data_IF_825858964266
#
_entry.id   IF_825858964266
#
_cell.length_a   1.000
_cell.length_b   1.000
_cell.length_c   1.000
_cell.angle_alpha   90.00
_cell.angle_beta   90.00
_cell.angle_gamma   90.00
#
_symmetry.space_group_name_H-M   'P 1'
#
loop_
_entity.id
_entity.type
_entity.pdbx_description
1 polymer ?
#
# COMPACT_ATOMS: atom_id res chain seq x y z
N UNK A 1 21.74 -6.13 -1.26
CA UNK A 1 21.82 -5.96 -2.40
C UNK A 1 20.37 -5.47 -3.54
N UNK A 2 20.59 -4.28 -4.30
CA UNK A 2 19.72 -3.42 -5.01
C UNK A 2 19.91 -3.68 -6.32
N UNK A 3 18.73 -4.83 -7.08
CA UNK A 3 18.90 -4.82 -8.28
C UNK A 3 18.37 -3.01 -9.21
N UNK A 4 19.05 -3.27 -10.18
CA UNK A 4 19.01 -2.18 -11.34
C UNK A 4 19.51 -2.23 -12.82
N UNK A 5 18.18 -1.46 -13.50
CA UNK A 5 18.87 -1.92 -14.86
C UNK A 5 19.09 -0.54 -15.10
N UNK A 6 19.86 -0.21 -16.28
CA UNK A 6 20.05 0.90 -17.06
C UNK A 6 19.17 1.17 -18.32
N UNK A 7 18.57 2.69 -18.51
CA UNK A 7 18.32 3.16 -19.61
C UNK A 7 18.58 4.65 -20.06
N UNK A 8 18.48 4.60 -21.11
CA UNK A 8 18.59 6.03 -21.71
C UNK A 8 17.30 7.07 -22.11
N UNK A 9 17.79 8.22 -21.39
CA UNK A 9 16.95 9.71 -21.20
C UNK A 9 16.93 10.46 -21.81
N UNK A 10 16.53 11.18 -22.79
CA UNK A 10 17.16 12.98 -23.24
C UNK A 10 16.36 13.53 -22.33
N UNK A 11 17.25 14.38 -22.09
CA UNK A 11 16.29 16.22 -21.27
C UNK A 11 16.27 16.72 -22.53
N UNK A 12 14.44 17.03 -22.62
CA UNK A 12 13.72 17.87 -23.26
C UNK A 12 13.76 19.18 -23.14
N UNK A 13 14.65 19.57 -21.96
CA UNK A 13 15.52 21.15 -21.72
C UNK A 13 16.43 21.06 -22.26
N UNK A 14 16.93 20.19 -22.62
CA UNK A 14 18.30 20.47 -23.30
C UNK A 14 18.73 19.51 -23.64
N UNK A 15 18.17 19.19 -24.85
CA UNK A 15 18.34 18.25 -25.86
C UNK A 15 19.54 18.07 -26.40
N UNK A 16 20.41 19.44 -26.59
CA UNK A 16 21.91 18.96 -27.53
C UNK A 16 22.71 18.10 -26.74
N UNK A 17 22.79 17.83 -24.95
CA UNK A 17 23.11 17.16 -24.72
C UNK A 17 23.56 15.91 -25.12
N UNK A 18 22.33 15.77 -25.61
CA UNK A 18 21.98 14.28 -26.16
C UNK A 18 21.28 13.35 -24.92
N UNK A 19 20.87 11.91 -25.35
CA UNK A 19 20.58 11.02 -24.09
C UNK A 19 21.51 10.90 -23.25
N UNK A 20 21.33 10.64 -22.19
CA UNK A 20 22.22 9.92 -20.85
C UNK A 20 22.23 8.89 -20.53
N UNK A 21 22.94 8.24 -19.94
CA UNK A 21 22.64 6.85 -19.39
C UNK A 21 21.94 6.75 -17.65
N UNK A 22 20.76 6.41 -17.12
CA UNK A 22 20.12 6.92 -16.22
C UNK A 22 19.83 4.88 -15.36
N UNK A 23 20.31 4.98 -14.16
CA UNK A 23 19.57 3.91 -13.28
C UNK A 23 17.72 3.79 -12.92
N UNK A 24 17.62 2.40 -13.00
CA UNK A 24 15.79 2.35 -12.16
C UNK A 24 16.58 1.04 -11.87
N UNK A 25 15.72 1.22 -10.08
CA UNK A 25 15.85 0.61 -9.05
C UNK A 25 14.75 -0.84 -10.12
N UNK A 26 14.98 -1.87 -9.97
CA UNK A 26 14.15 -3.35 -9.96
C UNK A 26 13.61 -3.57 -9.06
N UNK A 27 12.30 -3.64 -8.20
CA UNK A 27 11.83 -4.44 -7.54
C UNK A 27 12.05 -5.68 -7.48
N UNK A 28 12.09 -6.38 -6.51
CA UNK A 28 12.03 -8.17 -6.76
C UNK A 28 10.74 -8.07 -6.28
N UNK A 29 10.19 -7.80 -4.95
CA UNK A 29 9.29 -8.30 -4.51
C UNK A 29 8.73 -7.27 -3.47
N UNK A 30 7.35 -7.41 -3.64
CA UNK A 30 6.43 -6.93 -2.53
C UNK A 30 6.13 -7.75 -1.25
N UNK A 31 6.71 -6.79 -0.04
CA UNK A 31 6.14 -7.76 0.90
C UNK A 31 4.99 -7.00 1.58
N UNK A 32 4.14 -8.26 1.98
CA UNK A 32 2.85 -7.40 2.87
C UNK A 32 3.37 -7.79 4.40
N UNK A 33 1.98 -7.17 5.42
CA UNK A 33 2.38 -6.87 6.68
C UNK A 33 2.62 -8.35 6.96
N UNK A 34 1.85 -9.51 6.85
CA UNK A 34 2.36 -10.84 7.20
C UNK A 34 3.58 -11.17 6.73
N UNK A 35 4.43 -11.21 5.46
CA UNK A 35 5.41 -11.42 5.16
C UNK A 35 6.84 -10.73 6.60
N UNK A 36 6.46 -9.92 6.76
CA UNK A 36 7.39 -8.51 7.03
C UNK A 36 7.19 -9.17 8.83
N UNK A 37 5.55 -9.27 9.02
CA UNK A 37 5.86 -10.15 10.64
C UNK A 37 6.62 -11.24 10.61
N UNK A 38 6.46 -12.23 9.94
CA UNK A 38 7.00 -13.36 10.04
C UNK A 38 8.65 -12.81 9.56
N UNK A 39 9.32 -12.14 9.17
CA UNK A 39 10.29 -11.56 9.24
C UNK A 39 11.34 -11.04 10.64
N UNK A 40 10.34 -10.21 11.10
CA UNK A 40 10.67 -9.77 12.27
C UNK A 40 10.82 -10.95 13.27
N UNK A 41 9.71 -11.40 13.65
CA UNK A 41 9.46 -12.60 14.34
C UNK A 41 10.82 -13.67 14.52
N UNK A 42 11.28 -14.08 12.69
CA UNK A 42 12.64 -14.79 12.54
C UNK A 42 14.21 -14.72 13.17
N UNK A 43 13.75 -12.97 13.81
CA UNK A 43 15.02 -12.62 14.05
C UNK A 43 15.36 -13.36 15.71
N UNK A 44 15.02 -14.38 16.53
CA UNK A 44 14.99 -14.64 17.57
C UNK A 44 14.64 -13.80 18.49
N UNK A 45 13.57 -12.68 18.48
CA UNK A 45 12.88 -11.57 19.15
C UNK A 45 12.16 -12.39 20.50
N UNK A 46 11.86 -13.63 20.72
CA UNK A 46 11.12 -14.03 21.42
C UNK A 46 9.65 -13.73 21.22
N UNK A 47 9.33 -12.85 20.24
CA UNK A 47 7.76 -12.55 19.84
C UNK A 47 7.27 -13.65 18.49
N UNK A 48 6.30 -13.69 18.94
CA UNK A 48 5.24 -14.58 17.16
C UNK A 48 5.12 -13.54 16.74
N UNK A 49 4.96 -14.87 15.30
CA UNK A 49 4.09 -13.55 14.42
C UNK A 49 2.91 -13.14 14.43
N UNK A 50 2.22 -13.31 15.17
CA UNK A 50 0.95 -12.85 15.37
C UNK A 50 0.51 -11.80 15.80
N UNK A 51 1.68 -11.66 17.26
CA UNK A 51 1.87 -11.10 17.85
C UNK A 51 2.71 -9.61 17.02
N UNK A 52 3.44 -10.07 16.74
CA UNK A 52 4.04 -8.69 15.40
C UNK A 52 3.02 -8.05 15.02
N UNK A 53 2.41 -8.67 14.19
CA UNK A 53 1.48 -8.18 13.03
C UNK A 53 0.69 -7.56 13.90
N UNK A 54 0.30 -7.90 14.97
CA UNK A 54 -1.22 -6.85 15.53
C UNK A 54 -0.34 -5.87 16.21
N UNK A 55 0.73 -6.19 17.16
CA UNK A 55 1.28 -4.38 17.03
C UNK A 55 1.42 -3.48 15.84
N UNK A 56 2.11 -3.73 14.89
CA UNK A 56 2.69 -3.11 13.60
C UNK A 56 1.04 -3.11 12.99
N UNK A 57 -0.06 -3.63 13.16
CA UNK A 57 -1.45 -3.16 12.90
C UNK A 57 -1.97 -1.68 13.50
N UNK A 58 -1.92 -2.48 15.17
CA UNK A 58 -2.43 -1.06 15.79
C UNK A 58 -1.32 -0.24 15.93
N UNK A 59 -0.23 0.12 15.40
CA UNK A 59 1.00 0.86 15.01
C UNK A 59 0.05 2.24 13.96
N UNK A 60 -0.13 1.39 13.24
CA UNK A 60 -0.76 1.89 11.30
C UNK A 60 -1.95 2.54 11.99
N UNK A 61 -2.89 1.97 13.09
CA UNK A 61 -4.43 2.61 12.98
C UNK A 61 -3.99 3.98 13.91
N UNK A 62 -3.07 3.82 14.91
CA UNK A 62 -2.64 4.74 15.63
C UNK A 62 -1.87 5.98 14.89
N UNK A 63 -1.27 5.47 14.54
CA UNK A 63 -0.55 6.75 13.40
C UNK A 63 -1.22 7.09 12.62
N UNK A 64 -2.28 6.96 12.13
CA UNK A 64 -3.60 7.92 11.37
C UNK A 64 -4.55 8.53 12.59
N UNK A 65 -4.82 7.91 13.42
CA UNK A 65 -5.58 8.64 14.37
C UNK A 65 -4.76 9.91 15.19
N UNK A 66 -3.50 9.77 15.27
CA UNK A 66 -2.96 10.81 15.94
C UNK A 66 -2.49 12.34 14.85
N UNK A 67 -2.06 11.58 13.59
CA UNK A 67 -2.04 12.59 12.90
C UNK A 67 -2.78 13.17 12.08
N UNK A 68 -4.68 12.74 12.26
CA UNK A 68 -6.16 13.54 12.11
C UNK A 68 -5.64 14.26 13.56
N UNK A 69 -5.68 13.88 14.31
CA UNK A 69 -5.22 14.95 15.54
C UNK A 69 -4.78 16.09 15.64
N UNK A 70 -3.68 16.04 14.28
CA UNK A 70 -2.82 16.97 14.39
C UNK A 70 -1.40 17.57 14.77
N UNK A 71 -1.32 15.79 15.08
CA UNK A 71 0.09 15.97 15.78
C UNK A 71 1.35 15.04 14.75
N UNK A 72 2.54 15.55 15.02
CA UNK A 72 3.94 14.65 14.20
C UNK A 72 3.93 14.01 15.31
N UNK A 73 4.24 12.25 14.59
CA UNK A 73 4.65 11.29 15.28
C UNK A 73 6.09 10.76 14.93
N UNK A 74 7.16 10.68 15.86
CA UNK A 74 8.31 10.35 15.91
C UNK A 74 8.33 9.22 16.33
N UNK A 75 8.89 8.16 15.15
CA UNK A 75 9.11 6.55 15.61
C UNK A 75 10.87 6.09 15.53
N UNK A 76 11.26 7.25 16.61
CA UNK A 76 12.56 7.16 16.93
C UNK A 76 13.73 7.23 15.82
N UNK A 77 14.56 6.83 15.32
CA UNK A 77 15.21 6.61 14.51
C UNK A 77 14.71 6.45 13.03
N UNK A 78 13.87 5.94 12.76
CA UNK A 78 13.12 5.73 11.70
C UNK A 78 12.53 6.52 10.71
N UNK A 79 12.09 8.02 11.96
CA UNK A 79 12.14 9.29 11.13
C UNK A 79 10.70 9.74 11.84
N UNK A 80 10.32 11.18 10.85
CA UNK A 80 8.93 11.45 11.94
C UNK A 80 7.86 11.73 10.51
N UNK A 81 6.62 11.13 11.32
CA UNK A 81 5.53 11.43 9.91
C UNK A 81 4.80 12.63 10.60
N UNK A 82 4.19 13.49 9.24
CA UNK A 82 3.68 15.06 10.02
C UNK A 82 2.54 15.22 8.18
N UNK A 83 1.62 16.02 9.00
CA UNK A 83 0.37 16.18 8.08
C UNK A 83 0.72 18.03 6.80
N UNK A 84 0.39 18.06 5.79
CA UNK A 84 0.55 19.32 5.30
C UNK A 84 -1.29 19.69 4.79
N UNK A 85 -1.16 20.51 4.59
CA UNK A 85 -2.70 21.09 4.02
C UNK A 85 -2.46 21.42 2.58
N UNK A 86 -2.99 21.31 1.10
CA UNK A 86 -3.11 21.87 0.04
C UNK A 86 -4.06 22.39 0.25
N UNK A 87 -4.55 23.93 -0.11
CA UNK A 87 -5.65 24.60 -0.19
C UNK A 87 -5.52 25.40 -1.51
N UNK A 88 -6.82 25.92 -2.15
CA UNK A 88 -7.22 27.00 -2.59
C UNK A 88 -7.19 28.26 -2.10
N UNK A 89 -6.31 29.04 -2.84
CA UNK A 89 -6.39 30.76 -2.04
C UNK A 89 -7.95 31.18 -1.99
N UNK A 90 -8.01 31.93 -0.89
CA UNK A 90 -9.50 32.51 -0.64
C UNK A 90 -8.81 34.35 -1.25
N UNK A 91 -9.21 35.52 -1.54
CA UNK A 91 -9.14 36.80 -1.73
C UNK A 91 -8.73 37.15 -0.65
N UNK A 92 -9.20 36.96 0.61
CA UNK A 92 -8.83 37.39 1.86
C UNK A 92 -8.85 36.34 3.30
N UNK A 93 -8.17 37.04 4.26
CA UNK A 93 -8.17 36.13 5.40
C UNK A 93 -9.95 35.41 5.83
N UNK A 94 -10.94 36.61 5.81
CA UNK A 94 -11.86 36.58 6.43
C UNK A 94 -12.65 35.61 5.31
N UNK A 95 -12.46 35.22 4.40
CA UNK A 95 -13.00 34.55 3.34
C UNK A 95 -12.59 32.93 3.03
N UNK A 96 -11.67 32.93 3.79
CA UNK A 96 -11.05 31.48 3.96
C UNK A 96 -11.82 30.73 4.46
N UNK A 97 -12.03 29.50 4.23
CA UNK A 97 -12.89 28.55 5.11
C UNK A 97 -12.44 26.84 4.91
N UNK A 98 -13.24 26.21 5.89
CA UNK A 98 -12.37 24.75 5.69
C UNK A 98 -12.91 23.81 4.10
N UNK A 99 -13.42 24.51 3.33
CA UNK A 99 -13.45 24.22 1.55
C UNK A 99 -12.43 24.58 1.38
N UNK A 100 -11.83 25.83 1.30
CA UNK A 100 -10.51 25.76 0.61
C UNK A 100 -9.48 24.73 0.66
N UNK A 101 -10.20 23.97 1.78
CA UNK A 101 -8.48 22.91 2.32
C UNK A 101 -9.04 21.42 1.15
N UNK A 102 -8.36 21.29 0.09
CA UNK A 102 -8.56 20.39 -0.73
C UNK A 102 -8.34 19.06 -0.64
N UNK A 103 -6.83 19.08 -0.19
CA UNK A 103 -5.92 17.48 0.05
C UNK A 103 -5.30 17.80 1.83
N UNK A 104 -5.39 16.31 2.57
CA UNK A 104 -4.65 16.37 3.79
C UNK A 104 -3.33 15.27 3.23
N UNK A 105 -2.62 16.17 3.15
CA UNK A 105 -0.66 15.00 2.78
C UNK A 105 0.14 14.61 3.49
N UNK A 106 0.30 13.50 3.54
CA UNK A 106 1.20 13.06 4.61
C UNK A 106 2.37 12.77 4.14
N UNK A 107 3.44 13.59 4.86
CA UNK A 107 5.13 14.25 5.03
C UNK A 107 5.46 13.20 6.01
N UNK A 108 6.45 12.08 5.00
CA UNK A 108 7.28 11.01 5.87
C UNK A 108 8.83 11.85 5.95
N UNK A 109 9.57 12.30 6.76
CA UNK A 109 10.82 12.59 7.14
C UNK A 109 11.67 11.23 7.66
N UNK A 110 13.04 11.14 6.80
CA UNK A 110 13.06 9.81 7.15
C UNK A 110 14.37 10.23 8.49
N UNK A 111 14.55 9.52 9.29
CA UNK A 111 15.08 9.15 10.38
C UNK A 111 16.92 8.88 10.21
N UNK A 112 17.32 9.01 10.98
CA UNK A 112 19.06 8.38 10.83
C UNK A 112 19.58 7.29 10.02
N UNK A 113 18.78 6.48 10.72
CA UNK A 113 18.75 4.68 10.16
C UNK A 113 18.37 4.76 8.67
N UNK A 114 17.52 5.69 8.36
CA UNK A 114 17.05 5.70 6.93
C UNK A 114 17.46 6.71 6.26
N UNK A 115 18.95 7.59 6.59
CA UNK A 115 19.36 8.35 6.12
C UNK A 115 20.62 7.79 5.22
N UNK A 116 21.17 8.37 4.39
CA UNK A 116 22.54 7.82 3.87
C UNK A 116 22.69 6.50 3.20
N UNK A 117 21.87 5.90 2.94
CA UNK A 117 21.83 3.93 2.63
C UNK A 117 23.21 4.14 1.54
N UNK A 118 23.12 4.59 0.76
CA UNK A 118 24.49 4.46 -0.43
C UNK A 118 25.58 4.08 0.22
N UNK A 119 26.38 4.27 1.38
CA UNK A 119 27.60 3.84 1.48
C UNK A 119 27.19 2.41 1.87
N UNK A 120 25.65 2.03 2.72
CA UNK A 120 25.78 0.55 3.14
C UNK A 120 25.22 -0.21 1.89
N UNK A 121 24.50 0.12 0.62
CA UNK A 121 24.22 -0.31 -0.52
C UNK A 121 24.90 -1.06 -1.32
N UNK A 122 24.73 -2.46 -1.54
CA UNK A 122 25.15 -3.34 -2.73
C UNK A 122 24.55 -3.17 -3.81
N UNK A 123 25.01 -2.74 -4.93
CA UNK A 123 24.12 -2.80 -6.29
C UNK A 123 25.01 -4.01 -6.98
N UNK A 124 23.60 -4.24 -8.04
CA UNK A 124 23.54 -5.03 -8.88
C UNK A 124 23.08 -5.46 -10.57
N UNK A 125 23.69 -4.71 -11.34
CA UNK A 125 22.81 -4.78 -12.72
C UNK A 125 22.02 -6.02 -12.93
N UNK A 126 20.90 -5.69 -13.66
CA UNK A 126 19.78 -7.52 -14.14
C UNK A 126 19.49 -6.57 -15.57
N UNK A 127 18.77 -7.38 -15.90
CA UNK A 127 17.92 -6.70 -16.99
C UNK A 127 16.48 -6.15 -16.34
N UNK A 128 16.21 -5.26 -17.14
CA UNK A 128 14.68 -5.26 -16.87
C UNK A 128 13.47 -5.96 -16.81
N UNK A 129 12.83 -5.76 -15.91
CA UNK A 129 11.44 -6.67 -15.77
C UNK A 129 10.71 -6.69 -17.22
N UNK A 130 10.84 -5.49 -18.08
CA UNK A 130 10.02 -5.64 -19.67
C UNK A 130 10.83 -7.16 -19.92
N UNK A 131 12.73 -6.65 -20.32
CA UNK A 131 13.19 -7.62 -20.57
C UNK A 131 12.87 -8.96 -20.51
N UNK A 132 13.29 -8.97 -19.19
CA UNK A 132 13.00 -10.31 -18.59
C UNK A 132 11.48 -11.30 -18.65
N UNK A 133 10.18 -10.61 -18.70
CA UNK A 133 9.11 -10.37 -19.15
C UNK A 133 8.89 -10.92 -20.50
N UNK A 134 10.01 -10.57 -21.61
CA UNK A 134 9.77 -11.02 -22.81
C UNK A 134 11.00 -12.37 -22.56
N UNK A 135 11.71 -12.58 -22.19
CA UNK A 135 12.40 -13.54 -22.62
C UNK A 135 11.89 -14.87 -21.76
N UNK A 136 10.76 -15.15 -20.77
CA UNK A 136 9.79 -15.70 -20.19
C UNK A 136 8.88 -16.12 -21.34
N UNK A 137 8.52 -14.78 -21.84
CA UNK A 137 7.28 -15.38 -23.27
C UNK A 137 7.75 -15.84 -24.47
N UNK A 138 8.59 -15.75 -24.47
CA UNK A 138 9.78 -16.40 -25.74
C UNK A 138 9.76 -17.81 -25.52
N UNK A 139 10.03 -17.96 -24.57
CA UNK A 139 10.32 -19.40 -23.66
C UNK A 139 9.14 -20.12 -23.75
N UNK A 140 7.85 -19.81 -23.53
CA UNK A 140 6.81 -20.48 -23.40
C UNK A 140 6.10 -20.30 -24.70
N UNK A 141 6.74 -19.67 -25.71
CA UNK A 141 6.32 -19.81 -27.01
C UNK A 141 7.40 -20.43 -27.72
N UNK A 142 8.61 -20.92 -27.58
CA UNK A 142 9.37 -21.79 -27.60
C UNK A 142 10.06 -21.23 -29.12
N UNK A 143 9.53 -20.22 -28.98
CA UNK A 143 11.05 -18.89 -30.03
C UNK A 143 12.31 -18.81 -29.40
N UNK A 144 12.74 -19.00 -30.61
CA UNK A 144 14.43 -19.12 -30.34
C UNK A 144 15.22 -17.63 -30.30
N UNK A 145 14.92 -16.35 -30.73
CA UNK A 145 15.34 -15.14 -30.53
C UNK A 145 13.90 -14.58 -29.63
N UNK A 146 14.69 -13.27 -29.19
CA UNK A 146 13.92 -12.20 -28.24
C UNK A 146 14.22 -11.03 -28.81
N UNK A 147 13.36 -10.00 -29.28
CA UNK A 147 13.58 -8.74 -29.59
C UNK A 147 13.64 -7.56 -27.99
N UNK A 148 15.13 -7.80 -27.65
CA UNK A 148 14.99 -7.04 -26.37
C UNK A 148 14.88 -5.32 -26.19
N UNK A 149 15.03 -4.46 -27.74
CA UNK A 149 14.91 -3.55 -27.73
C UNK A 149 13.83 -2.90 -28.10
N UNK A 150 12.59 -3.89 -28.55
CA UNK A 150 10.88 -4.01 -28.82
C UNK A 150 10.34 -4.09 -27.37
N UNK A 151 11.31 -4.93 -26.02
CA UNK A 151 10.46 -5.13 -25.11
C UNK A 151 11.04 -3.79 -23.99
N UNK A 152 11.51 -3.01 -24.34
CA UNK A 152 12.42 -2.24 -24.13
C UNK A 152 11.52 -0.65 -23.83
N UNK A 153 10.95 -0.78 -25.02
CA UNK A 153 9.96 0.48 -25.70
C UNK A 153 8.78 0.28 -24.62
N UNK A 154 8.68 1.18 -24.10
CA UNK A 154 7.02 1.27 -23.50
C UNK A 154 5.84 0.87 -24.43
N UNK A 155 5.43 0.37 -24.10
CA UNK A 155 3.77 0.46 -25.38
C UNK A 155 3.17 1.81 -24.91
N UNK A 156 3.18 2.32 -26.24
CA UNK A 156 2.91 3.34 -26.67
C UNK A 156 1.36 3.24 -26.52
N UNK A 157 0.51 3.72 -25.38
CA UNK A 157 -1.14 3.38 -25.75
C UNK A 157 -1.73 4.06 -27.08
N UNK A 158 -1.50 3.39 -28.37
CA UNK A 158 -1.94 3.95 -29.22
C UNK A 158 -3.83 3.71 -29.28
N UNK A 159 -4.52 4.55 -29.10
CA UNK A 159 -5.15 4.47 -29.03
C UNK A 159 -6.71 3.92 -30.22
N UNK A 160 -7.67 3.43 -29.82
CA UNK A 160 -8.84 3.57 -30.32
C UNK A 160 -9.16 2.26 -31.60
N UNK A 161 -9.52 1.32 -31.06
CA UNK A 161 -10.27 0.40 -32.04
C UNK A 161 -11.50 0.27 -31.23
N UNK A 162 -12.65 1.04 -31.88
CA UNK A 162 -13.93 0.91 -31.91
C UNK A 162 -14.48 -0.69 -32.11
N UNK A 163 -14.58 -1.47 -30.99
CA UNK A 163 -15.55 -2.62 -31.69
C UNK A 163 -17.06 -3.05 -31.27
N UNK A 164 -17.59 -2.22 -31.64
CA UNK A 164 -19.24 -2.06 -31.23
C UNK A 164 -19.96 -3.57 -31.86
N UNK A 165 -19.88 -4.42 -31.03
CA UNK A 165 -20.86 -5.81 -31.62
C UNK A 165 -22.61 -5.28 -31.52
N UNK A 166 -22.74 -5.42 -32.73
CA UNK A 166 -24.14 -4.77 -33.18
C UNK A 166 -24.93 -6.68 -33.09
N UNK A 167 -25.85 -6.20 -32.13
CA UNK A 167 -27.05 -6.89 -32.25
C UNK A 167 -27.69 -8.36 -32.30
N UNK A 168 -28.06 -8.55 -31.82
CA UNK A 168 -29.79 -9.19 -31.93
C UNK A 168 -30.07 -10.49 -30.85
N UNK A 169 -31.06 -9.85 -30.69
CA UNK A 169 -32.23 -11.44 -30.86
C UNK A 169 -32.71 -11.98 -29.11
N UNK A 170 -33.52 -11.26 -28.65
CA UNK A 170 -34.83 -12.38 -27.90
C UNK A 170 -34.68 -13.02 -27.53
N UNK A 171 -35.18 -13.23 -26.12
CA UNK A 171 -36.17 -14.25 -25.30
C UNK A 171 -36.25 -13.61 -23.96
N UNK A 172 -37.50 -13.46 -23.72
CA UNK A 172 -38.06 -13.61 -22.13
C UNK A 172 -38.61 -14.84 -22.24
N UNK A 173 -38.50 -15.80 -21.15
CA UNK A 173 -39.49 -15.77 -20.55
C UNK A 173 -39.68 -15.67 -18.71
N UNK A 174 -40.51 -15.24 -17.98
CA UNK A 174 -42.09 -15.09 -17.62
C UNK A 174 -41.48 -16.39 -16.68
N UNK A 175 -41.81 -16.24 -15.26
CA UNK A 175 -42.79 -16.90 -13.95
C UNK A 175 -41.81 -17.92 -13.25
N UNK A 176 -42.50 -17.53 -11.85
CA UNK A 176 -42.04 -18.52 -10.88
C UNK A 176 -41.87 -18.38 -9.62
N UNK A 177 -42.23 -17.10 -8.57
CA UNK A 177 -42.55 -17.38 -7.50
C UNK A 177 -43.14 -18.34 -6.93
N UNK A 178 -42.57 -19.17 -5.78
CA UNK A 178 -43.41 -19.32 -4.65
C UNK A 178 -42.87 -19.49 -3.19
N UNK A 179 -43.27 -18.16 -2.50
CA UNK A 179 -43.97 -18.77 -1.45
C UNK A 179 -43.77 -19.57 -0.15
N UNK A 180 -43.43 -19.93 0.99
CA UNK A 180 -43.97 -20.89 1.96
C UNK A 180 -42.35 -20.46 2.73
N UNK A 181 -42.01 -20.04 4.40
CA UNK A 181 -42.96 -19.99 5.45
C UNK A 181 -42.80 -21.09 6.24
N UNK A 182 -41.62 -20.75 7.41
CA UNK A 182 -42.34 -21.38 8.50
C UNK A 182 -41.24 -20.60 9.62
N UNK A 183 -41.45 -20.11 10.21
CA UNK A 183 -41.65 -20.20 11.91
C UNK A 183 -41.98 -21.51 12.48
N UNK A 184 -41.51 -21.55 13.46
CA UNK A 184 -41.80 -21.62 15.19
C UNK A 184 -40.77 -21.62 16.22
N UNK A 185 -40.57 -20.81 17.24
CA UNK A 185 -41.24 -20.71 18.12
C UNK A 185 -40.54 -21.63 19.42
N UNK A 186 -39.60 -20.97 20.41
CA UNK A 186 -39.92 -21.38 21.56
C UNK A 186 -38.76 -21.90 22.46
N UNK A 187 -38.34 -21.45 23.65
CA UNK A 187 -38.63 -21.55 25.05
C UNK A 187 -37.36 -21.03 25.91
N UNK A 188 -37.30 -20.32 26.32
CA UNK A 188 -37.48 -20.12 28.23
C UNK A 188 -36.00 -21.16 29.04
N UNK A 189 -35.43 -20.65 29.28
CA UNK A 189 -35.74 -20.46 30.85
C UNK A 189 -34.52 -20.22 31.70
N UNK A 190 -33.59 -20.13 32.02
CA UNK A 190 -33.44 -20.05 33.80
C UNK A 190 -32.56 -19.28 34.41
N UNK A 191 -32.68 -18.07 35.39
CA UNK A 191 -32.32 -17.50 36.23
C UNK A 191 -31.05 -18.44 37.44
N UNK A 192 -29.91 -17.57 38.00
CA UNK A 192 -29.87 -18.01 38.99
C UNK A 192 -28.51 -16.77 39.81
N UNK A 193 -28.90 -15.58 40.66
CA UNK A 193 -28.76 -15.41 41.36
C UNK A 193 -27.09 -15.75 42.11
N UNK A 194 -27.04 -14.46 42.41
CA UNK A 194 -26.51 -14.29 43.85
C UNK A 194 -24.90 -14.53 44.03
N UNK A 195 -24.13 -13.36 44.31
CA UNK A 195 -23.56 -13.65 45.66
C UNK A 195 -22.71 -12.23 45.91
N UNK A 196 -23.02 -11.29 46.99
CA UNK A 196 -22.46 -10.12 47.48
C UNK A 196 -21.21 -10.80 48.23
N UNK A 197 -20.00 -10.18 48.01
CA UNK A 197 -19.49 -9.90 49.41
C UNK A 197 -18.30 -8.62 49.75
N UNK A 198 -18.45 -7.68 50.52
CA UNK A 198 -17.99 -7.03 51.01
C UNK A 198 -16.32 -7.00 51.46
N UNK A 199 -15.19 -6.02 51.20
CA UNK A 199 -14.21 -6.22 52.22
C UNK A 199 -13.27 -4.68 52.10
N UNK A 200 -13.81 -4.16 52.78
CA UNK A 200 -12.91 -3.12 53.53
C UNK A 200 -11.63 -3.30 53.92
N UNK A 201 -10.92 -2.27 53.62
CA UNK A 201 -9.37 -1.93 54.61
C UNK A 201 -8.39 -1.78 54.02
N UNK A 202 -7.72 -0.13 53.54
CA UNK A 202 -7.10 0.85 54.38
C UNK A 202 -5.27 0.69 54.12
N UNK A 203 -5.38 2.28 54.07
CA UNK A 203 -4.22 2.98 54.34
C UNK A 203 -2.52 1.82 54.27
N UNK A 204 -1.74 2.41 52.91
CA UNK A 204 -0.53 3.22 53.87
C UNK A 204 0.25 3.65 53.09
N UNK A 205 0.80 4.83 53.42
CA UNK A 205 1.61 6.02 52.98
C UNK A 205 2.93 4.97 53.06
N UNK A 206 4.22 5.03 51.95
CA UNK A 206 5.48 6.03 52.28
C UNK A 206 6.09 6.26 50.72
#
# INVERSE_FOLDING_TARGET
MIEYSVFLMTNYLKPEDGPKAYAKNQVREIWDLDKFSKHIASHNSGYSRGLVKAILTDMCDCLVEQLLNGNKIKLGSLGVFSISLSCEGAESLDKFTEDNIKEVNINFNPGIDLMDLRPKAEFSLVASRAAQAAVLKAEKANEKTVDLEAAKKKPTSSGNGDNKPSGDGGDTPTGGTPSGGNTPSGSEGSENSGNTDSGTGEDNEL
#
